data_IF_677051964073
#
_entry.id   IF_677051964073
#
_cell.length_a   1.000
_cell.length_b   1.000
_cell.length_c   1.000
_cell.angle_alpha   90.00
_cell.angle_beta   90.00
_cell.angle_gamma   90.00
#
_symmetry.space_group_name_H-M   'P 1'
#
loop_
_entity.id
_entity.type
_entity.pdbx_description
1 polymer ?
#
# COMPACT_ATOMS: atom_id res chain seq x y z
N UNK A 1 -25.40 -0.16 5.29
CA UNK A 1 -24.20 -0.48 4.34
C UNK A 1 -24.62 -0.81 3.04
N UNK A 2 -25.69 -1.55 2.53
CA UNK A 2 -26.05 -1.49 1.71
C UNK A 2 -26.35 -0.58 0.58
N UNK A 3 -27.14 0.51 1.08
CA UNK A 3 -27.29 2.05 0.53
C UNK A 3 -26.21 2.65 0.41
N UNK A 4 -24.91 2.94 1.09
CA UNK A 4 -23.71 3.65 0.98
C UNK A 4 -23.24 2.86 0.01
N UNK A 5 -22.88 1.35 -0.50
CA UNK A 5 -22.44 1.05 -1.57
C UNK A 5 -22.82 1.57 -2.41
N UNK A 6 -24.23 1.53 -2.60
CA UNK A 6 -24.75 1.96 -4.29
C UNK A 6 -24.61 3.16 -4.40
N UNK A 7 -24.65 4.05 -3.29
CA UNK A 7 -24.31 5.57 -3.78
C UNK A 7 -22.70 5.78 -3.73
N UNK A 8 -21.90 5.12 -3.33
CA UNK A 8 -20.63 5.44 -3.19
C UNK A 8 -20.04 4.49 -5.06
N UNK A 9 -20.43 3.20 -5.29
CA UNK A 9 -19.85 2.53 -6.53
C UNK A 9 -20.89 2.82 -7.73
N UNK A 10 -22.40 3.01 -7.12
CA UNK A 10 -22.85 2.65 -8.31
C UNK A 10 -24.33 2.46 -8.30
N UNK A 11 -25.43 2.26 -9.02
CA UNK A 11 -26.47 1.76 -8.77
C UNK A 11 -26.62 0.04 -9.31
N UNK A 12 -25.64 -0.38 -9.86
CA UNK A 12 -25.21 -1.74 -10.38
C UNK A 12 -24.82 -2.56 -9.23
N UNK A 13 -24.58 -2.21 -8.17
CA UNK A 13 -24.29 -2.85 -6.80
C UNK A 13 -25.62 -3.39 -6.73
N UNK A 14 -25.67 -4.87 -6.54
CA UNK A 14 -26.76 -6.08 -6.09
C UNK A 14 -26.46 -6.67 -5.02
N UNK A 15 -27.16 -6.95 -4.10
CA UNK A 15 -26.91 -7.84 -2.82
C UNK A 15 -26.66 -9.57 -3.96
N UNK A 16 -25.90 -10.15 -3.35
CA UNK A 16 -25.90 -11.28 -3.95
C UNK A 16 -25.65 -12.99 -2.95
N UNK A 17 -25.62 -11.79 -1.12
CA UNK A 17 -25.78 -12.56 -0.48
C UNK A 17 -25.23 -11.96 1.01
N UNK A 18 -25.98 -12.06 1.65
CA UNK A 18 -26.17 -11.58 3.44
C UNK A 18 -25.51 -12.65 4.63
N UNK A 19 -25.10 -12.31 5.24
CA UNK A 19 -25.07 -13.25 7.09
C UNK A 19 -24.90 -11.88 8.08
N UNK A 20 -25.58 -12.58 8.99
CA UNK A 20 -25.14 -11.45 10.55
C UNK A 20 -25.57 -12.26 11.66
N UNK A 21 -24.13 -12.74 11.92
CA UNK A 21 -23.92 -13.77 13.22
C UNK A 21 -23.58 -12.67 14.44
N UNK A 22 -24.02 -13.22 15.45
CA UNK A 22 -23.70 -12.67 16.88
C UNK A 22 -22.71 -11.55 16.87
N UNK A 23 -21.03 -12.00 16.31
CA UNK A 23 -19.73 -11.12 15.99
C UNK A 23 -19.58 -10.31 15.42
N UNK A 24 -20.31 -10.38 14.03
CA UNK A 24 -19.94 -10.18 12.53
C UNK A 24 -21.54 -10.11 11.81
N UNK A 25 -20.80 -8.97 10.50
CA UNK A 25 -22.15 -9.09 9.55
C UNK A 25 -20.69 -9.27 8.20
N UNK A 26 -21.68 -9.96 7.37
CA UNK A 26 -20.63 -9.84 5.87
C UNK A 26 -22.09 -9.84 4.85
N UNK A 27 -21.74 -8.89 3.76
CA UNK A 27 -22.08 -8.58 2.41
C UNK A 27 -21.62 -8.44 1.19
N UNK A 28 -22.29 -9.52 0.42
CA UNK A 28 -22.05 -9.76 -0.86
C UNK A 28 -22.64 -9.53 -1.52
N UNK A 29 -21.90 -8.92 -2.76
CA UNK A 29 -22.48 -7.66 -3.85
C UNK A 29 -21.57 -7.76 -5.31
N UNK A 30 -22.68 -7.57 -6.36
CA UNK A 30 -22.23 -7.22 -7.73
C UNK A 30 -20.86 -6.03 -7.67
N UNK A 31 -19.90 -6.48 -7.99
CA UNK A 31 -18.76 -5.38 -8.18
C UNK A 31 -17.73 -5.56 -9.22
N UNK A 32 -17.15 -5.16 -10.24
CA UNK A 32 -16.46 -5.63 -11.44
C UNK A 32 -14.63 -5.60 -11.10
N UNK A 33 -14.83 -4.24 -9.94
CA UNK A 33 -13.43 -3.95 -9.46
C UNK A 33 -12.95 -4.31 -8.37
N UNK A 34 -11.80 -3.93 -7.54
CA UNK A 34 -11.56 -3.88 -6.06
C UNK A 34 -11.53 -2.46 -5.81
N UNK A 35 -12.90 -2.27 -5.13
CA UNK A 35 -13.28 -1.11 -4.11
C UNK A 35 -11.87 -1.09 -3.19
N UNK A 36 -11.47 0.53 -3.94
CA UNK A 36 -10.23 1.37 -3.25
C UNK A 36 -10.08 1.71 -1.72
N UNK A 37 -9.11 1.73 -1.12
CA UNK A 37 -9.28 2.28 0.38
C UNK A 37 -10.33 3.44 0.17
N UNK A 38 -9.95 4.93 -0.36
CA UNK A 38 -11.40 5.67 -0.24
C UNK A 38 -12.21 5.55 -0.33
N UNK A 39 -12.96 4.59 -1.48
CA UNK A 39 -14.25 4.71 -1.07
C UNK A 39 -14.62 3.54 -0.08
N UNK A 40 -14.01 2.73 0.32
CA UNK A 40 -14.20 1.51 1.75
C UNK A 40 -14.50 2.82 2.95
N UNK A 41 -13.57 3.56 2.56
CA UNK A 41 -13.72 5.12 3.89
C UNK A 41 -14.71 5.85 3.96
N UNK A 42 -15.38 6.06 2.81
CA UNK A 42 -16.66 7.19 2.15
C UNK A 42 -18.09 6.32 2.32
N UNK A 43 -17.77 4.92 2.13
CA UNK A 43 -18.82 3.91 2.50
C UNK A 43 -19.38 3.67 3.90
N UNK A 44 -17.88 3.59 4.73
CA UNK A 44 -17.91 3.38 6.29
C UNK A 44 -18.48 4.92 6.68
N UNK A 45 -18.15 5.49 6.53
CA UNK A 45 -18.51 6.98 6.52
C UNK A 45 -19.40 7.02 6.76
N UNK A 46 -20.97 7.22 5.61
CA UNK A 46 -21.80 7.32 5.35
C UNK A 46 -22.78 6.24 5.91
N UNK A 47 -22.14 4.98 6.04
CA UNK A 47 -23.28 4.08 7.03
C UNK A 47 -23.11 4.69 8.48
N UNK A 48 -22.09 5.04 9.23
CA UNK A 48 -21.74 5.64 10.63
C UNK A 48 -22.82 6.68 10.40
N UNK A 49 -22.75 7.51 9.41
CA UNK A 49 -23.64 8.74 9.30
C UNK A 49 -25.39 8.89 9.53
N UNK A 50 -25.83 7.91 8.85
CA UNK A 50 -27.44 6.98 8.73
C UNK A 50 -27.64 6.38 10.91
N UNK A 51 -26.57 5.55 11.25
CA UNK A 51 -26.39 5.56 12.65
C UNK A 51 -26.68 6.68 13.32
N UNK A 52 -25.46 7.51 13.22
CA UNK A 52 -25.96 8.71 14.32
C UNK A 52 -26.82 9.79 14.25
N UNK A 53 -27.52 9.72 12.86
CA UNK A 53 -28.69 10.10 12.61
C UNK A 53 -29.58 10.18 13.58
N UNK A 54 -29.90 8.40 13.65
CA UNK A 54 -30.45 7.93 14.74
C UNK A 54 -32.03 7.93 14.04
N UNK A 55 -32.28 8.08 13.35
CA UNK A 55 -33.71 7.92 11.80
C UNK A 55 -34.34 6.56 12.85
N UNK A 56 -35.70 6.70 12.90
CA UNK A 56 -36.67 5.62 13.20
C UNK A 56 -36.53 4.45 12.14
N UNK A 57 -36.89 3.24 12.43
CA UNK A 57 -37.02 2.42 11.87
C UNK A 57 -38.26 1.74 11.62
N UNK A 58 -38.80 1.77 10.68
CA UNK A 58 -40.36 0.99 10.10
C UNK A 58 -40.76 -0.04 9.84
N UNK A 59 -41.42 -0.89 9.43
CA UNK A 59 -42.05 -2.22 8.90
C UNK A 59 -43.40 -1.79 8.56
N UNK A 60 -43.62 -1.89 7.07
CA UNK A 60 -45.37 -1.70 6.76
C UNK A 60 -45.26 -2.36 5.79
N UNK A 61 -46.82 -3.48 6.00
CA UNK A 61 -47.12 -4.59 4.60
C UNK A 61 -47.84 -3.93 4.08
N UNK A 62 -47.71 -4.02 2.68
CA UNK A 62 -48.52 -3.01 1.27
C UNK A 62 -48.31 -4.41 0.08
N UNK A 63 -48.86 -4.09 -1.06
CA UNK A 63 -49.00 -4.96 -2.13
C UNK A 63 -47.34 -4.68 -2.83
N UNK A 64 -46.81 -5.73 -3.76
CA UNK A 64 -45.56 -5.40 -3.95
C UNK A 64 -45.97 -4.11 -5.27
N UNK A 65 -46.29 -3.73 -5.89
CA UNK A 65 -46.64 -2.48 -6.74
C UNK A 65 -46.60 -1.59 -5.88
N UNK A 66 -47.21 -1.71 -4.24
CA UNK A 66 -47.15 -0.35 -4.03
C UNK A 66 -45.62 -0.17 -3.59
N UNK A 67 -45.37 -1.22 -2.76
CA UNK A 67 -43.59 -1.46 -2.86
C UNK A 67 -42.37 -0.72 -3.73
N UNK A 68 -42.57 -0.97 -5.08
CA UNK A 68 -42.20 -0.87 -5.79
C UNK A 68 -42.17 1.20 -6.67
N UNK A 69 -43.62 1.05 -6.23
CA UNK A 69 -43.75 2.64 -6.68
C UNK A 69 -43.01 3.55 -5.69
N UNK A 70 -42.76 3.06 -3.95
CA UNK A 70 -42.07 3.47 -3.33
C UNK A 70 -40.63 3.46 -3.51
N UNK A 71 -40.07 3.25 -4.39
CA UNK A 71 -38.53 2.76 -4.64
C UNK A 71 -38.04 1.60 -3.68
N UNK A 72 -39.14 0.43 -2.92
CA UNK A 72 -38.51 -0.43 -2.16
C UNK A 72 -37.26 -1.10 -3.14
N UNK A 73 -36.57 -1.42 -3.00
CA UNK A 73 -35.59 -2.81 -3.43
C UNK A 73 -36.19 -4.22 -3.39
N UNK A 74 -36.02 -4.49 -4.17
CA UNK A 74 -36.23 -5.91 -4.62
C UNK A 74 -35.03 -7.09 -4.44
N UNK A 75 -34.76 -7.99 -3.75
CA UNK A 75 -33.58 -8.39 -4.23
C UNK A 75 -33.50 -9.75 -4.29
N UNK A 76 -34.46 -10.58 -4.43
CA UNK A 76 -34.68 -11.97 -5.12
C UNK A 76 -36.82 -11.84 -5.94
N UNK A 77 -36.45 -11.30 -7.12
CA UNK A 77 -37.89 -10.72 -7.96
C UNK A 77 -38.79 -11.90 -7.85
N UNK A 78 -38.24 -12.97 -8.20
CA UNK A 78 -39.20 -14.26 -8.29
C UNK A 78 -39.55 -15.14 -6.83
N UNK A 79 -39.64 -14.88 -6.03
CA UNK A 79 -39.64 -15.57 -4.19
C UNK A 79 -40.52 -14.32 -3.69
N UNK A 80 -40.87 -13.40 -4.01
CA UNK A 80 -42.01 -12.58 -3.31
C UNK A 80 -43.28 -12.58 -3.98
N UNK A 81 -44.25 -12.75 -2.80
CA UNK A 81 -45.47 -13.13 -3.02
C UNK A 81 -46.52 -11.26 -3.12
N UNK A 82 -47.76 -11.12 -3.86
CA UNK A 82 -47.99 -10.29 -4.03
C UNK A 82 -48.33 -8.86 -2.53
N UNK A 83 -48.02 -9.86 -1.26
CA UNK A 83 -47.97 -8.72 -0.36
C UNK A 83 -46.46 -8.86 0.07
N UNK A 84 -46.12 -7.71 0.96
CA UNK A 84 -44.70 -7.72 1.12
C UNK A 84 -44.38 -7.13 1.75
N UNK A 85 -43.18 -7.45 3.31
CA UNK A 85 -42.96 -6.35 4.26
C UNK A 85 -42.16 -5.23 3.61
N UNK A 86 -42.29 -4.19 3.44
CA UNK A 86 -41.08 -3.07 3.44
C UNK A 86 -40.43 -2.43 4.71
N UNK A 87 -38.93 -2.59 4.60
CA UNK A 87 -38.43 -1.61 5.96
C UNK A 87 -37.64 -0.22 5.52
N UNK A 88 -37.75 0.39 5.76
CA UNK A 88 -37.60 2.08 6.47
C UNK A 88 -36.93 2.22 7.01
N UNK A 89 -35.27 2.25 7.11
CA UNK A 89 -34.28 2.82 7.85
C UNK A 89 -33.30 3.34 7.61
N UNK A 90 -33.55 5.07 7.54
CA UNK A 90 -33.22 6.17 6.77
C UNK A 90 -32.94 6.07 5.22
N UNK A 91 -31.96 6.40 4.69
CA UNK A 91 -32.31 6.44 3.39
C UNK A 91 -32.46 5.10 2.85
N UNK A 92 -32.30 4.10 3.87
CA UNK A 92 -32.72 2.72 3.17
C UNK A 92 -33.78 2.21 3.13
N UNK A 93 -34.32 1.82 2.06
CA UNK A 93 -35.69 1.59 2.10
C UNK A 93 -35.73 -0.10 0.95
N UNK A 94 -36.37 -0.97 1.48
CA UNK A 94 -35.73 -2.63 1.26
C UNK A 94 -36.89 -3.54 1.72
N UNK A 95 -37.07 -4.94 0.82
CA UNK A 95 -37.77 -5.61 1.38
C UNK A 95 -37.30 -6.66 1.86
N UNK A 96 -37.67 -6.90 3.38
CA UNK A 96 -36.82 -7.62 4.48
C UNK A 96 -38.09 -8.00 5.24
N UNK A 97 -38.36 -9.66 5.38
CA UNK A 97 -39.00 -10.26 6.49
C UNK A 97 -37.88 -10.18 8.12
N UNK A 98 -36.76 -10.00 8.00
CA UNK A 98 -35.93 -10.13 9.06
C UNK A 98 -36.74 -9.44 9.99
N UNK A 99 -35.93 -9.72 11.63
CA UNK A 99 -35.96 -8.69 12.55
C UNK A 99 -35.41 -7.25 12.39
N UNK A 100 -35.23 -6.50 12.93
CA UNK A 100 -34.91 -5.11 12.96
C UNK A 100 -35.00 -4.22 14.20
N UNK A 101 -34.21 -3.80 14.80
CA UNK A 101 -33.86 -2.56 15.53
C UNK A 101 -35.01 -1.51 15.39
N UNK A 102 -35.07 -0.73 16.58
CA UNK A 102 -35.90 0.43 16.67
C UNK A 102 -35.88 2.03 15.59
N UNK A 103 -34.45 2.26 15.81
CA UNK A 103 -33.50 3.19 14.80
C UNK A 103 -32.34 2.81 14.71
N UNK A 104 -32.48 3.85 13.88
CA UNK A 104 -30.66 3.40 13.19
C UNK A 104 -29.60 3.50 14.39
N UNK A 105 -29.72 3.72 15.29
CA UNK A 105 -28.62 4.38 16.86
C UNK A 105 -28.66 3.25 17.26
N UNK A 106 -29.76 1.97 17.42
CA UNK A 106 -29.07 1.29 18.16
C UNK A 106 -28.46 0.26 17.66
N UNK A 107 -28.15 0.10 15.79
CA UNK A 107 -27.01 -0.93 15.15
C UNK A 107 -25.51 -0.19 16.28
N UNK A 108 -25.44 0.76 16.67
CA UNK A 108 -24.19 1.41 16.92
C UNK A 108 -23.14 1.21 16.21
N UNK A 109 -21.56 1.98 16.08
CA UNK A 109 -20.46 2.07 15.31
C UNK A 109 -20.82 0.68 14.39
N UNK A 110 -20.70 1.27 12.93
CA UNK A 110 -19.95 0.14 11.86
C UNK A 110 -19.01 0.29 11.40
N UNK A 111 -17.82 -0.62 11.69
CA UNK A 111 -16.38 -0.74 11.13
C UNK A 111 -16.54 -1.97 10.55
N UNK A 112 -15.86 -1.83 9.18
CA UNK A 112 -15.58 -2.25 8.15
C UNK A 112 -14.44 -3.30 8.05
N UNK A 113 -14.26 -4.36 7.70
CA UNK A 113 -12.92 -4.79 9.18
C UNK A 113 -12.11 -5.80 7.73
N UNK A 114 -12.94 -6.26 6.87
CA UNK A 114 -12.32 -6.75 5.40
C UNK A 114 -13.75 -6.51 4.48
N UNK A 115 -12.38 -6.64 3.02
CA UNK A 115 -12.95 -6.33 1.83
C UNK A 115 -12.48 -7.36 0.85
N UNK A 116 -12.82 -8.05 0.18
CA UNK A 116 -12.33 -8.98 -0.81
C UNK A 116 -13.11 -9.59 -2.23
N UNK A 117 -12.49 -9.95 -3.12
CA UNK A 117 -13.40 -10.76 -4.06
C UNK A 117 -13.40 -12.69 -3.85
N UNK A 118 -14.47 -12.67 -3.85
CA UNK A 118 -15.04 -14.16 -3.66
C UNK A 118 -15.50 -14.94 -4.70
N UNK A 119 -15.49 -14.57 -6.35
CA UNK A 119 -15.92 -15.17 -7.44
C UNK A 119 -15.77 -13.89 -8.68
N UNK A 120 -15.81 -14.15 -9.79
CA UNK A 120 -16.30 -13.50 -11.21
C UNK A 120 -17.52 -12.34 -10.52
N UNK A 121 -17.08 -11.06 -10.90
CA UNK A 121 -17.59 -9.52 -10.18
C UNK A 121 -18.81 -10.03 -8.80
N UNK A 122 -18.27 -10.60 -8.13
CA UNK A 122 -18.64 -10.83 -6.45
C UNK A 122 -17.48 -10.37 -5.63
N UNK A 123 -17.74 -9.37 -4.85
CA UNK A 123 -17.26 -8.48 -3.87
C UNK A 123 -17.76 -8.95 -2.46
N UNK A 124 -16.99 -8.92 -1.43
CA UNK A 124 -17.22 -9.51 -0.13
C UNK A 124 -16.78 -8.05 0.76
N UNK A 125 -17.64 -7.68 1.78
CA UNK A 125 -17.32 -7.09 2.57
C UNK A 125 -17.71 -7.84 4.34
N UNK A 126 -16.75 -7.80 4.94
CA UNK A 126 -17.00 -8.18 6.36
C UNK A 126 -17.10 -7.04 7.43
N UNK A 127 -18.20 -6.59 8.66
CA UNK A 127 -17.83 -5.37 9.06
C UNK A 127 -18.56 -5.93 10.66
N UNK A 128 -18.02 -5.26 11.21
CA UNK A 128 -18.36 -5.29 12.64
C UNK A 128 -19.66 -4.11 13.06
N UNK A 129 -20.51 -4.57 14.02
CA UNK A 129 -20.96 -3.16 14.61
C UNK A 129 -21.63 -3.12 16.17
N UNK A 130 -21.70 -2.06 16.70
CA UNK A 130 -22.37 -2.22 18.12
C UNK A 130 -21.03 -2.35 19.13
N UNK A 131 -20.97 -3.29 19.85
CA UNK A 131 -19.78 -3.25 21.15
C UNK A 131 -18.58 -4.15 20.29
N UNK A 132 -19.08 -5.20 19.62
CA UNK A 132 -17.98 -5.61 18.65
C UNK A 132 -16.55 -4.48 17.85
N UNK A 133 -17.79 -3.76 17.22
CA UNK A 133 -16.70 -2.84 16.26
C UNK A 133 -16.06 -2.20 17.63
N UNK A 134 -17.03 -1.20 18.80
CA UNK A 134 -16.00 -0.40 19.53
C UNK A 134 -14.89 -1.27 20.44
N UNK A 135 -15.00 -3.30 20.45
CA UNK A 135 -13.51 -3.83 20.86
C UNK A 135 -12.52 -3.29 19.93
N UNK A 136 -12.93 -3.84 18.86
CA UNK A 136 -11.91 -3.78 17.58
C UNK A 136 -11.00 -2.26 17.60
N UNK A 137 -11.74 -1.55 17.93
CA UNK A 137 -11.31 0.10 17.55
C UNK A 137 -10.14 0.34 19.26
N UNK A 138 -10.46 -0.81 19.95
CA UNK A 138 -9.78 -0.30 21.41
C UNK A 138 -8.39 -1.26 20.99
N UNK A 139 -8.63 -2.18 20.61
CA UNK A 139 -7.26 -3.61 20.49
C UNK A 139 -6.57 -2.86 19.33
N UNK A 140 -7.18 -2.34 18.18
CA UNK A 140 -6.19 -1.28 17.49
C UNK A 140 -5.80 -0.34 18.01
N UNK A 141 -5.75 0.52 18.26
CA UNK A 141 -5.76 1.31 19.71
C UNK A 141 -4.39 1.25 20.55
N UNK A 142 -4.84 0.34 21.33
CA UNK A 142 -3.66 -0.76 22.03
C UNK A 142 -3.19 -1.15 21.25
N UNK A 143 -2.79 -1.73 20.41
CA UNK A 143 -1.71 -2.37 19.37
C UNK A 143 -0.82 -1.09 19.11
N UNK A 144 -1.73 -0.32 18.59
CA UNK A 144 -0.83 1.03 17.85
C UNK A 144 0.29 1.65 19.05
N UNK A 145 -0.43 1.94 20.19
CA UNK A 145 0.19 2.64 21.33
C UNK A 145 1.51 1.59 21.89
N UNK A 146 1.42 0.41 21.90
CA UNK A 146 2.26 -0.53 22.05
C UNK A 146 3.31 -0.64 21.07
N UNK A 147 3.51 0.02 20.01
CA UNK A 147 4.03 -0.26 18.58
C UNK A 147 4.80 0.88 18.63
N UNK A 148 4.27 2.00 18.85
CA UNK A 148 4.99 3.43 19.16
C UNK A 148 6.02 3.31 20.59
N UNK A 149 5.32 2.63 21.53
CA UNK A 149 6.21 2.36 22.52
C UNK A 149 7.54 1.97 22.81
N UNK A 150 7.45 0.70 21.74
CA UNK A 150 8.63 0.28 21.11
C UNK A 150 9.84 0.82 19.87
N UNK A 151 9.26 1.98 18.97
CA UNK A 151 10.05 2.83 18.65
C UNK A 151 10.10 3.93 19.39
N UNK A 152 10.30 4.16 20.88
CA UNK A 152 9.91 5.24 21.61
C UNK A 152 9.48 6.75 21.02
N UNK A 153 8.07 6.44 20.62
CA UNK A 153 7.79 7.60 19.56
C UNK A 153 6.26 7.83 20.22
N UNK A 154 5.33 8.37 19.85
CA UNK A 154 3.89 8.70 19.74
C UNK A 154 3.34 8.08 18.87
N UNK A 155 1.51 7.20 18.87
CA UNK A 155 1.19 6.50 17.84
C UNK A 155 1.16 7.46 16.63
N UNK A 156 0.84 8.89 17.11
CA UNK A 156 0.51 9.48 15.42
C UNK A 156 1.80 9.34 14.92
N UNK A 157 2.88 9.70 15.38
CA UNK A 157 3.94 9.98 14.86
C UNK A 157 4.76 8.43 14.22
N UNK A 158 4.24 6.87 14.40
CA UNK A 158 5.06 6.02 14.61
C UNK A 158 5.35 5.42 13.06
N UNK A 159 4.80 6.48 12.04
CA UNK A 159 5.13 5.66 10.66
C UNK A 159 6.38 6.90 10.36
N UNK A 160 6.50 7.73 10.68
CA UNK A 160 8.06 8.50 10.28
C UNK A 160 8.95 8.46 12.01
N UNK A 161 8.71 7.69 12.49
CA UNK A 161 9.71 7.41 13.22
C UNK A 161 10.01 5.85 13.23
N UNK A 162 9.50 5.19 12.36
CA UNK A 162 9.74 3.62 11.89
C UNK A 162 11.23 3.79 11.21
N UNK A 163 12.76 3.31 11.30
CA UNK A 163 13.40 3.53 10.56
C UNK A 163 13.62 3.05 9.66
N UNK A 164 13.40 3.84 8.40
CA UNK A 164 13.96 3.02 7.00
C UNK A 164 14.64 4.48 6.39
N UNK A 165 15.57 3.78 6.28
CA UNK A 165 16.71 4.78 6.18
C UNK A 165 16.69 4.93 4.56
N UNK A 166 15.88 5.30 4.04
CA UNK A 166 16.30 5.47 2.45
C UNK A 166 17.06 4.95 1.70
N UNK A 167 17.01 3.91 1.77
CA UNK A 167 18.26 2.82 1.12
C UNK A 167 17.79 2.51 -0.16
N UNK A 168 18.38 3.52 -1.30
CA UNK A 168 18.44 3.39 -2.72
C UNK A 168 19.90 2.03 -2.79
N UNK A 169 19.28 1.30 -3.52
CA UNK A 169 20.33 -0.02 -4.61
C UNK A 169 20.14 0.15 -5.82
N UNK A 170 21.74 1.07 -6.32
CA UNK A 170 21.21 0.22 -7.62
C UNK A 170 23.00 -0.79 -8.15
N UNK A 171 22.47 -2.23 -8.64
CA UNK A 171 23.21 -3.13 -9.21
C UNK A 171 23.31 -3.11 -10.08
N UNK A 172 24.24 -3.31 -10.80
CA UNK A 172 24.97 -3.54 -12.14
C UNK A 172 26.31 -4.76 -12.26
N UNK A 173 26.72 -5.40 -13.57
CA UNK A 173 27.56 -6.42 -14.17
C UNK A 173 28.34 -5.42 -14.71
N UNK A 174 30.18 -5.65 -14.19
CA UNK A 174 30.92 -4.94 -15.34
C UNK A 174 31.90 -6.17 -16.05
N UNK A 175 32.34 -5.55 -17.45
CA UNK A 175 32.99 -6.34 -17.81
C UNK A 175 34.37 -5.42 -17.92
N UNK A 176 35.70 -5.84 -18.16
CA UNK A 176 36.69 -5.05 -19.30
C UNK A 176 37.75 -6.08 -19.63
N UNK A 177 38.08 -5.66 -20.66
CA UNK A 177 39.56 -6.39 -21.23
C UNK A 177 40.88 -6.18 -20.66
N UNK A 178 42.15 -6.74 -20.79
CA UNK A 178 43.06 -6.71 -20.16
C UNK A 178 44.25 -5.01 -20.25
N UNK A 179 43.59 -4.36 -21.17
CA UNK A 179 43.80 -2.53 -22.11
C UNK A 179 42.67 -2.40 -21.95
N UNK A 180 41.28 -2.29 -20.73
CA UNK A 180 40.79 -2.01 -20.81
C UNK A 180 40.66 -0.85 -19.34
N UNK A 181 39.50 0.12 -18.78
CA UNK A 181 39.06 0.31 -17.52
C UNK A 181 37.21 0.57 -17.64
N UNK A 182 36.70 0.21 -16.38
CA UNK A 182 35.41 1.55 -16.50
C UNK A 182 35.21 2.60 -15.94
N UNK A 183 35.24 3.77 -16.61
CA UNK A 183 35.45 4.63 -16.18
C UNK A 183 33.83 5.07 -15.57
N UNK A 184 33.28 5.57 -14.65
CA UNK A 184 31.91 5.72 -14.14
C UNK A 184 31.64 7.09 -13.40
N UNK A 185 30.95 8.01 -14.23
CA UNK A 185 30.91 9.76 -14.02
C UNK A 185 29.54 9.44 -13.12
N UNK A 186 29.81 10.08 -11.96
CA UNK A 186 28.70 10.64 -10.84
C UNK A 186 28.31 11.91 -10.47
N UNK A 187 27.30 12.33 -10.63
CA UNK A 187 26.81 13.61 -9.44
C UNK A 187 26.04 12.98 -8.36
N UNK A 188 26.27 13.02 -7.36
CA UNK A 188 26.00 12.03 -6.37
C UNK A 188 24.44 12.73 -6.46
N UNK A 189 23.39 12.51 -5.68
CA UNK A 189 22.20 12.93 -5.10
C UNK A 189 22.56 13.50 -3.72
N UNK A 190 21.36 14.41 -3.35
CA UNK A 190 21.97 15.23 -1.82
C UNK A 190 21.28 14.72 -0.89
N UNK A 191 22.11 13.68 -0.54
CA UNK A 191 21.69 12.39 0.63
C UNK A 191 23.25 12.53 1.30
N UNK A 192 22.81 12.06 2.66
CA UNK A 192 24.16 11.86 3.88
C UNK A 192 25.33 10.89 3.84
N UNK A 193 24.96 9.83 2.93
CA UNK A 193 25.97 8.52 2.16
C UNK A 193 25.64 8.19 1.19
N UNK A 194 26.86 8.29 0.20
CA UNK A 194 26.74 7.17 -0.68
C UNK A 194 28.00 6.22 -0.93
N UNK A 195 28.10 5.37 -1.75
CA UNK A 195 29.29 4.45 -1.79
C UNK A 195 29.09 3.75 -3.07
N UNK A 196 30.38 3.68 -3.80
CA UNK A 196 30.35 2.38 -4.86
C UNK A 196 31.17 0.91 -4.12
N UNK A 197 30.92 -0.11 -4.24
CA UNK A 197 30.97 -1.23 -3.71
C UNK A 197 31.62 -2.18 -5.19
N UNK A 198 32.26 -3.11 -5.08
CA UNK A 198 32.56 -4.27 -5.99
C UNK A 198 32.60 -5.34 -5.39
N UNK A 199 32.44 -6.36 -6.09
CA UNK A 199 32.57 -7.74 -5.56
C UNK A 199 32.54 -8.69 -6.89
N UNK A 200 33.01 -10.09 -6.65
CA UNK A 200 33.10 -10.99 -7.77
C UNK A 200 31.76 -11.43 -8.44
N UNK A 201 31.55 -12.35 -9.53
CA UNK A 201 30.35 -12.39 -9.99
C UNK A 201 29.49 -13.41 -8.80
N UNK A 202 30.09 -13.44 -7.77
CA UNK A 202 29.50 -14.28 -6.49
C UNK A 202 28.92 -13.78 -5.30
N UNK A 203 29.57 -12.32 -5.56
CA UNK A 203 29.11 -11.36 -4.46
C UNK A 203 30.03 -11.86 -3.78
N UNK A 204 31.54 -11.80 -4.01
CA UNK A 204 32.51 -12.26 -2.68
C UNK A 204 32.99 -11.15 -2.88
N UNK A 205 33.36 -10.21 -1.78
CA UNK A 205 34.30 -9.38 -1.41
C UNK A 205 36.02 -9.78 -2.00
N UNK A 206 36.87 -8.46 -2.43
CA UNK A 206 37.91 -8.79 -2.76
C UNK A 206 38.70 -8.74 -1.58
N UNK A 207 39.82 -9.37 -1.09
CA UNK A 207 40.35 -9.67 -0.07
C UNK A 207 41.56 -8.80 0.44
N UNK A 208 42.13 -8.29 -0.80
CA UNK A 208 43.43 -7.28 -0.19
C UNK A 208 43.46 -5.82 -0.57
N UNK A 209 43.06 -5.45 -1.54
CA UNK A 209 42.91 -3.97 -2.32
C UNK A 209 41.15 -3.22 -2.43
N UNK A 210 41.81 -1.96 -2.47
CA UNK A 210 40.24 -1.08 -2.71
C UNK A 210 39.14 -1.43 -3.30
N UNK A 211 38.40 -1.89 -2.76
CA UNK A 211 37.39 -2.66 -3.70
C UNK A 211 35.42 -1.69 -3.06
N UNK A 212 35.93 -0.64 -2.34
CA UNK A 212 34.88 0.32 -2.22
C UNK A 212 35.31 1.45 -2.27
N UNK A 213 34.65 2.64 -2.64
CA UNK A 213 34.52 4.16 -2.20
C UNK A 213 33.19 4.79 -2.05
N UNK A 214 33.11 5.37 -0.61
CA UNK A 214 32.03 6.20 -0.23
C UNK A 214 32.44 7.93 -0.64
N UNK A 215 31.42 8.58 0.09
CA UNK A 215 31.41 9.80 0.11
C UNK A 215 32.60 10.29 0.77
N UNK A 216 32.86 10.00 1.87
CA UNK A 216 34.18 10.63 2.80
C UNK A 216 35.66 10.20 2.31
N UNK A 217 35.51 9.58 1.27
CA UNK A 217 36.65 9.07 0.61
C UNK A 217 37.42 9.79 -0.83
N UNK A 218 36.12 10.14 -1.64
CA UNK A 218 35.86 10.52 -2.99
C UNK A 218 36.44 11.78 -3.00
N UNK A 219 37.39 12.01 -4.26
CA UNK A 219 37.70 13.27 -4.16
C UNK A 219 36.73 14.24 -5.74
N UNK A 220 35.99 14.56 -4.76
CA UNK A 220 35.14 15.47 -5.93
C UNK A 220 35.36 16.57 -6.77
N UNK A 221 35.53 16.40 -8.16
CA UNK A 221 35.32 17.99 -9.30
C UNK A 221 35.03 19.37 -8.56
N UNK A 222 35.30 20.06 -9.45
CA UNK A 222 35.26 21.21 -9.29
C UNK A 222 33.48 21.90 -9.13
N UNK A 223 32.95 20.77 -9.95
CA UNK A 223 31.51 21.05 -10.16
C UNK A 223 30.48 19.87 -9.16
N UNK A 224 31.09 19.64 -8.38
CA UNK A 224 30.72 18.66 -7.19
C UNK A 224 30.35 17.00 -7.89
N UNK A 225 30.93 16.95 -9.19
CA UNK A 225 30.80 15.17 -9.92
C UNK A 225 31.82 14.61 -9.28
N UNK A 226 31.76 13.10 -9.14
CA UNK A 226 33.08 12.38 -9.12
C UNK A 226 32.76 11.01 -10.09
N UNK A 227 34.13 11.18 -10.81
CA UNK A 227 34.65 10.36 -11.28
C UNK A 227 35.23 9.27 -10.83
N UNK A 228 34.69 8.33 -11.00
CA UNK A 228 35.12 7.07 -10.60
C UNK A 228 35.97 5.84 -11.74
N UNK A 229 36.83 5.38 -11.22
CA UNK A 229 37.66 4.60 -12.22
C UNK A 229 37.81 2.94 -11.49
N UNK A 230 37.27 1.69 -12.41
CA UNK A 230 37.62 0.73 -12.00
C UNK A 230 39.04 0.00 -13.12
N UNK A 231 40.21 -0.28 -12.62
CA UNK A 231 41.03 -0.69 -13.29
C UNK A 231 41.98 -1.93 -12.32
N UNK A 232 42.82 -2.94 -13.05
CA UNK A 232 43.47 -3.75 -12.42
C UNK A 232 44.96 -2.76 -11.69
N UNK A 233 45.16 -2.47 -11.02
CA UNK A 233 46.25 -1.75 -10.45
C UNK A 233 46.11 -0.24 -10.70
N UNK A 234 47.02 0.63 -9.92
CA UNK A 234 46.94 1.79 -9.95
C UNK A 234 46.88 2.75 -11.19
N UNK A 235 45.81 3.06 -11.70
CA UNK A 235 45.78 4.30 -13.09
C UNK A 235 46.30 5.28 -12.63
N UNK A 236 46.62 6.16 -11.29
CA UNK A 236 47.06 6.88 -10.96
C UNK A 236 45.70 7.99 -11.31
N UNK A 237 44.80 7.73 -10.57
CA UNK A 237 43.72 8.64 -10.67
C UNK A 237 43.17 8.79 -8.95
N UNK A 238 42.28 9.85 -8.63
CA UNK A 238 42.14 9.68 -6.78
C UNK A 238 40.88 8.38 -6.53
N UNK A 239 40.00 8.25 -7.19
CA UNK A 239 38.90 7.90 -7.69
C UNK A 239 39.12 6.79 -7.72
N UNK A 240 39.73 5.47 -7.89
CA UNK A 240 40.10 4.36 -8.12
C UNK A 240 39.66 3.39 -7.35
N UNK A 241 39.12 2.10 -8.27
CA UNK A 241 38.38 0.77 -7.41
C UNK A 241 39.72 -0.61 -8.11
N UNK A 242 40.27 -1.03 -7.10
CA UNK A 242 40.83 -2.13 -7.99
C UNK A 242 40.30 -3.58 -8.32
N UNK A 243 40.32 -3.82 -9.24
CA UNK A 243 39.50 -4.80 -10.03
C UNK A 243 40.42 -6.49 -9.39
N UNK A 244 41.01 -6.80 -8.47
CA UNK A 244 42.49 -7.83 -8.22
C UNK A 244 42.31 -8.33 -9.54
N UNK A 245 42.75 -8.24 -10.45
CA UNK A 245 42.31 -9.12 -11.83
C UNK A 245 41.49 -10.15 -12.46
N UNK A 246 40.25 -9.68 -11.47
CA UNK A 246 38.91 -10.29 -12.39
C UNK A 246 38.81 -9.31 -13.65
N UNK A 247 38.10 -9.34 -14.17
CA UNK A 247 37.67 -8.94 -15.60
C UNK A 247 36.10 -8.95 -15.72
N UNK A 248 35.17 -9.50 -14.30
CA UNK A 248 33.78 -9.43 -14.45
C UNK A 248 33.76 -9.67 -13.27
N UNK A 249 32.73 -8.51 -12.80
CA UNK A 249 31.95 -8.77 -11.62
C UNK A 249 30.69 -8.03 -11.42
N UNK A 250 30.34 -7.71 -10.34
CA UNK A 250 29.07 -6.71 -9.87
C UNK A 250 29.44 -5.71 -8.85
N UNK A 251 29.21 -4.40 -9.46
CA UNK A 251 29.26 -3.33 -8.27
C UNK A 251 27.22 -2.99 -7.55
N UNK A 252 28.18 -2.26 -6.95
CA UNK A 252 26.79 -1.74 -6.08
C UNK A 252 27.12 -0.30 -5.72
N UNK A 253 25.85 0.35 -5.96
CA UNK A 253 25.59 1.63 -5.61
C UNK A 253 24.50 1.70 -4.61
N UNK A 254 24.96 2.46 -3.22
CA UNK A 254 24.06 2.66 -2.33
C UNK A 254 24.13 3.86 -2.02
N UNK A 255 22.73 4.63 -1.95
CA UNK A 255 22.43 5.99 -1.24
C UNK A 255 21.70 5.88 0.01
N UNK A 256 22.25 6.62 0.87
CA UNK A 256 21.33 6.79 2.20
C UNK A 256 20.59 7.98 2.05
N UNK A 257 19.04 8.66 2.53
CA UNK A 257 18.62 9.72 1.83
C UNK A 257 18.50 10.21 0.70
N UNK A 258 18.29 9.79 -0.34
CA UNK A 258 18.22 10.05 -1.18
C UNK A 258 17.13 10.15 -2.20
N UNK A 259 16.59 11.00 -3.03
CA UNK A 259 15.76 10.91 -4.36
C UNK A 259 16.05 9.70 -5.23
N UNK A 260 15.36 8.70 -6.09
CA UNK A 260 16.27 8.26 -6.80
C UNK A 260 16.28 8.24 -8.00
N UNK A 261 15.97 9.50 -8.54
CA UNK A 261 16.16 9.64 -10.03
C UNK A 261 17.30 9.86 -10.89
N UNK A 262 18.83 10.01 -10.32
CA UNK A 262 19.92 10.14 -10.65
C UNK A 262 20.57 8.73 -10.49
N UNK A 263 21.13 8.48 -11.74
CA UNK A 263 22.22 6.89 -12.36
C UNK A 263 23.37 7.61 -13.04
N UNK A 264 24.26 6.97 -12.56
CA UNK A 264 25.58 7.22 -12.87
C UNK A 264 26.05 7.06 -14.44
N UNK A 265 26.49 7.49 -14.96
CA UNK A 265 27.17 7.41 -16.13
C UNK A 265 28.08 6.36 -16.26
N UNK A 266 28.26 5.13 -17.12
CA UNK A 266 29.49 4.21 -17.16
C UNK A 266 29.49 4.01 -18.69
N UNK A 267 31.37 3.92 -18.26
CA UNK A 267 31.60 4.03 -20.59
C UNK A 267 33.06 3.10 -20.02
N UNK A 268 33.12 2.02 -20.97
CA UNK A 268 34.25 1.42 -20.77
C UNK A 268 35.68 1.89 -21.83
N UNK A 269 36.73 2.35 -21.54
CA UNK A 269 37.67 2.97 -22.37
C UNK A 269 38.90 2.06 -22.31
N UNK A 270 40.00 2.44 -23.34
CA UNK A 270 41.36 1.73 -23.25
C UNK A 270 41.75 2.72 -22.13
N UNK A 271 42.62 1.79 -21.57
CA UNK A 271 43.49 2.68 -20.12
C UNK A 271 44.64 3.49 -20.56
N UNK A 272 44.71 3.34 -22.01
CA UNK A 272 45.63 4.33 -22.47
C UNK A 272 44.88 5.81 -22.88
N UNK A 273 43.99 5.95 -22.68
CA UNK A 273 43.08 7.26 -22.96
C UNK A 273 42.69 7.49 -21.70
N UNK A 274 42.82 7.70 -20.55
CA UNK A 274 42.54 7.33 -19.57
C UNK A 274 43.55 8.81 -19.07
N UNK A 275 43.15 9.70 -19.88
CA UNK A 275 43.83 11.29 -19.27
C UNK A 275 42.94 12.36 -18.46
#
# INVERSE_FOLDING_TARGET
LHWALREVLGEHVKQAGSLVAPDRLRFDFSHYEAVTAAEIRRIEQMANAEVLANSRVAATEMSKQAATEKGAIAFFGDKYGDTVRVLEAGHSLELCGGTHVSATGDIGPIKIVSEGSIGSNLRRIEALTGEHAVRYMLDVTATLASAADVLGAKPDDIVAAIPNPDVVYATTWWRIAEDEVLVIDLTPPDTHYWSLQMCDRWFQCFPDRRSSINNAQAVAEADGSVRIVLSDGDPGVPNWLDTNGHRVGVMFFRWLHADPEVLPTCTVVKRADLS
#
